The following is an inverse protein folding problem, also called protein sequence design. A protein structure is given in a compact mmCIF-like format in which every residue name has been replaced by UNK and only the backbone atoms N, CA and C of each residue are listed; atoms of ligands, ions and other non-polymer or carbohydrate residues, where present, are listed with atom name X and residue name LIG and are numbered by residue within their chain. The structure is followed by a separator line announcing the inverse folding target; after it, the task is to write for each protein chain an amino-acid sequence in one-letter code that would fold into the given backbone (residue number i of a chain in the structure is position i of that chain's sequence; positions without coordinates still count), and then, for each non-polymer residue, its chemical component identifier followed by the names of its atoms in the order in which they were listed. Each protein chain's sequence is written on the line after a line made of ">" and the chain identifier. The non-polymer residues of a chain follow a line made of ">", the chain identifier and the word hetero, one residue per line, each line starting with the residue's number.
data_IF_036842243707
#
_entry.id   IF_036842243707
#
_cell.length_a   1.000
_cell.length_b   1.000
_cell.length_c   1.000
_cell.angle_alpha   90.00
_cell.angle_beta   90.00
_cell.angle_gamma   90.00
#
_symmetry.space_group_name_H-M   'P 1'
#
loop_
_entity.id
_entity.type
_entity.pdbx_description
1 polymer ?
#
# COMPACT_ATOMS: atom_id res chain seq x y z
N UNK A 1 -12.11 -29.76 11.38
CA UNK A 1 -11.88 -28.84 10.62
C UNK A 1 -12.33 -27.47 10.58
N UNK A 2 -12.49 -26.55 10.90
CA UNK A 2 -13.10 -25.11 10.03
C UNK A 2 -12.88 -24.24 10.79
N UNK A 3 -11.55 -23.89 10.67
CA UNK A 3 -11.14 -22.18 10.98
C UNK A 3 -10.41 -21.22 10.23
N UNK A 4 -11.41 -21.26 9.01
CA UNK A 4 -10.55 -19.77 8.09
C UNK A 4 -11.44 -18.96 7.57
N UNK A 5 -12.70 -19.25 7.49
CA UNK A 5 -13.85 -18.54 6.82
C UNK A 5 -14.40 -17.50 7.63
N UNK A 6 -14.37 -17.21 8.48
CA UNK A 6 -14.82 -16.29 9.67
C UNK A 6 -13.84 -14.90 9.44
N UNK A 7 -12.20 -15.15 9.50
CA UNK A 7 -11.56 -13.44 9.37
C UNK A 7 -11.88 -12.69 8.33
N UNK A 8 -12.15 -13.81 6.80
CA UNK A 8 -12.46 -13.21 5.71
C UNK A 8 -13.93 -12.60 5.36
N UNK A 9 -14.73 -13.02 6.11
CA UNK A 9 -15.93 -12.58 5.70
C UNK A 9 -16.04 -11.63 6.32
N UNK A 10 -15.38 -11.02 7.48
CA UNK A 10 -15.21 -10.10 8.90
C UNK A 10 -15.04 -8.80 7.77
N UNK A 11 -13.58 -9.22 7.65
CA UNK A 11 -12.89 -8.58 6.74
C UNK A 11 -13.67 -7.58 5.66
N UNK A 12 -14.10 -8.56 4.69
CA UNK A 12 -15.03 -7.96 3.98
C UNK A 12 -16.07 -7.13 4.35
N UNK A 13 -17.27 -7.41 5.21
CA UNK A 13 -17.91 -6.44 5.55
C UNK A 13 -17.61 -5.14 6.15
N UNK A 14 -16.70 -5.07 7.30
CA UNK A 14 -15.76 -4.01 7.40
C UNK A 14 -15.29 -3.20 6.46
N UNK A 15 -14.65 -3.78 5.95
CA UNK A 15 -14.39 -2.78 4.53
C UNK A 15 -14.96 -2.15 3.70
N UNK A 16 -16.45 -3.05 3.49
CA UNK A 16 -17.99 -2.17 2.86
C UNK A 16 -18.18 -1.50 3.73
N UNK A 17 -17.93 -1.52 5.06
CA UNK A 17 -18.77 -0.47 6.07
C UNK A 17 -18.70 1.10 5.77
N UNK A 18 -19.59 1.97 5.80
CA UNK A 18 -19.47 3.17 5.80
C UNK A 18 -18.71 4.18 6.72
N UNK A 19 -17.66 3.67 8.02
CA UNK A 19 -17.83 4.59 9.04
C UNK A 19 -16.12 4.10 9.09
N UNK A 20 -15.08 5.21 9.17
CA UNK A 20 -13.90 5.39 9.04
C UNK A 20 -13.04 4.28 9.64
N UNK A 21 -14.03 3.81 11.20
CA UNK A 21 -13.20 3.19 12.24
C UNK A 21 -13.33 1.66 11.51
N UNK A 22 -14.08 1.60 11.02
CA UNK A 22 -15.09 -0.38 10.54
C UNK A 22 -13.94 -0.40 9.47
N UNK A 23 -13.70 0.74 8.13
CA UNK A 23 -12.76 0.05 7.12
C UNK A 23 -10.98 0.40 7.52
N UNK A 24 -10.99 0.81 8.78
CA UNK A 24 -9.90 0.71 9.62
C UNK A 24 -9.59 -0.62 10.32
N UNK A 25 -10.52 -0.76 10.30
CA UNK A 25 -10.52 -2.49 11.17
C UNK A 25 -10.39 -3.69 10.30
N UNK A 26 -10.76 -3.48 8.94
CA UNK A 26 -11.02 -3.91 7.93
C UNK A 26 -9.47 -4.04 6.97
N UNK A 27 -9.03 -2.81 7.35
CA UNK A 27 -7.47 -2.93 6.94
C UNK A 27 -6.68 -4.19 7.54
N UNK A 28 -6.22 -3.68 9.10
CA UNK A 28 -6.02 -4.37 9.98
C UNK A 28 -5.74 -5.87 9.64
N UNK A 29 -7.32 -6.10 9.70
CA UNK A 29 -7.37 -7.61 9.46
C UNK A 29 -7.16 -7.92 7.66
N UNK A 30 -7.04 -7.09 6.84
CA UNK A 30 -6.70 -7.24 5.49
C UNK A 30 -5.17 -7.38 5.32
N UNK A 31 -4.04 -6.54 6.07
CA UNK A 31 -2.92 -6.60 6.29
C UNK A 31 -2.75 -7.89 6.78
N UNK A 32 -2.85 -8.83 7.51
CA UNK A 32 -2.86 -9.84 8.23
C UNK A 32 -3.07 -11.24 7.47
N UNK A 33 -4.19 -11.10 6.52
CA UNK A 33 -4.74 -11.69 5.28
C UNK A 33 -3.89 -11.67 4.30
N UNK A 34 -3.40 -10.52 3.98
CA UNK A 34 -2.09 -10.57 3.04
C UNK A 34 -1.10 -11.18 3.26
N UNK A 35 -0.72 -11.49 4.81
CA UNK A 35 0.56 -11.96 4.81
C UNK A 35 0.62 -13.71 5.13
N UNK A 36 -0.93 -14.03 4.97
CA UNK A 36 -0.93 -15.54 5.90
C UNK A 36 -1.54 -16.04 4.67
N UNK A 37 -2.79 -15.36 3.84
CA UNK A 37 -3.65 -16.09 3.00
C UNK A 37 -3.08 -16.92 1.42
N UNK A 38 -3.95 -17.33 1.00
CA UNK A 38 -4.01 -17.10 -0.36
C UNK A 38 -4.04 -16.67 -1.41
N UNK A 39 -3.91 -17.02 -2.94
CA UNK A 39 -3.77 -15.72 -3.71
C UNK A 39 -5.21 -15.48 -4.09
N UNK A 40 -6.36 -16.19 -3.76
CA UNK A 40 -7.75 -15.96 -3.92
C UNK A 40 -8.63 -15.55 -2.59
N UNK A 41 -8.15 -15.40 -1.77
CA UNK A 41 -8.47 -14.82 -0.54
C UNK A 41 -8.35 -13.53 -0.82
N UNK A 42 -7.00 -12.89 -1.51
CA UNK A 42 -6.09 -11.99 -1.27
C UNK A 42 -6.49 -11.07 -2.35
N UNK A 43 -7.10 -11.80 -3.26
CA UNK A 43 -7.84 -11.27 -4.33
C UNK A 43 -9.36 -10.89 -4.57
N UNK A 44 -10.29 -11.69 -3.30
CA UNK A 44 -11.41 -10.75 -3.07
C UNK A 44 -11.29 -9.50 -2.15
N UNK A 45 -10.01 -9.98 -1.03
CA UNK A 45 -9.82 -8.89 -0.17
C UNK A 45 -10.01 -7.26 -1.29
N UNK A 46 -8.76 -7.55 -2.15
CA UNK A 46 -8.48 -6.18 -3.30
C UNK A 46 -9.84 -5.68 -3.99
N UNK A 47 -10.52 -6.52 -4.67
CA UNK A 47 -11.80 -6.26 -4.89
C UNK A 47 -12.93 -5.64 -4.02
N UNK A 48 -12.49 -5.82 -2.72
CA UNK A 48 -13.72 -5.29 -1.51
C UNK A 48 -13.03 -4.10 -1.58
N UNK A 49 -11.76 -3.47 -1.36
CA UNK A 49 -11.56 -2.44 -1.13
C UNK A 49 -11.65 -1.76 -2.15
N UNK A 50 -11.01 -2.16 -3.52
CA UNK A 50 -10.86 -1.21 -4.80
C UNK A 50 -9.80 -0.30 -4.66
N UNK A 51 -9.40 0.06 -5.83
CA UNK A 51 -7.74 0.56 -6.11
C UNK A 51 -8.64 1.89 -5.64
N UNK A 52 -9.23 2.86 -6.18
CA UNK A 52 -9.56 4.35 -5.36
C UNK A 52 -9.75 4.19 -3.57
N UNK A 53 -10.12 3.50 -3.02
CA UNK A 53 -9.91 3.38 -1.53
C UNK A 53 -8.62 3.53 -1.07
N UNK A 54 -7.54 2.70 -1.68
CA UNK A 54 -5.95 2.72 -1.58
C UNK A 54 -5.55 4.15 -1.68
N UNK A 55 -5.61 4.68 -2.97
CA UNK A 55 -5.52 6.12 -3.60
C UNK A 55 -5.80 7.11 -2.36
N UNK A 56 -7.17 7.01 -2.21
CA UNK A 56 -7.74 7.78 -1.26
C UNK A 56 -6.84 7.69 0.29
N UNK A 57 -6.42 6.83 1.07
CA UNK A 57 -6.29 6.83 2.04
C UNK A 57 -4.65 7.19 2.22
N UNK A 58 -3.69 6.89 0.40
CA UNK A 58 -2.24 7.35 0.79
C UNK A 58 -2.36 8.94 0.88
N UNK A 59 -3.66 9.44 0.14
CA UNK A 59 -3.78 11.30 0.09
C UNK A 59 -3.60 11.81 1.91
N UNK A 60 -4.65 10.83 2.61
CA UNK A 60 -5.14 11.34 4.10
C UNK A 60 -3.72 11.23 4.79
N UNK A 61 -3.26 10.05 4.71
CA UNK A 61 -1.47 10.04 5.53
C UNK A 61 -0.79 10.76 5.17
N UNK A 62 -0.89 11.11 3.79
CA UNK A 62 0.19 12.39 3.14
C UNK A 62 -0.21 13.63 3.82
N UNK A 63 -1.37 14.04 5.01
CA UNK A 63 -1.63 15.05 5.59
C UNK A 63 -2.43 16.05 4.19
N UNK A 64 -3.18 15.27 3.10
CA UNK A 64 -3.56 16.56 2.34
C UNK A 64 -5.55 16.63 2.58
N UNK A 65 -5.56 16.00 3.48
CA UNK A 65 -7.13 16.24 4.50
C UNK A 65 -6.92 16.72 5.67
N UNK A 66 -7.15 17.38 5.92
CA UNK A 66 -7.33 18.35 7.87
C UNK A 66 -8.35 17.52 8.53
N UNK A 67 -7.36 17.70 9.48
CA UNK A 67 -7.88 16.46 11.04
C UNK A 67 -6.96 15.53 11.17
N UNK A 68 -6.88 15.11 12.22
CA UNK A 68 -5.90 14.11 13.32
C UNK A 68 -4.66 14.23 13.81
N UNK A 69 -4.28 13.78 14.67
CA UNK A 69 -2.98 14.08 15.23
C UNK A 69 -1.72 13.56 13.77
N UNK A 70 -0.71 14.47 13.72
CA UNK A 70 0.23 14.14 13.07
C UNK A 70 0.78 12.39 13.37
N UNK A 71 1.05 11.55 14.29
CA UNK A 71 1.36 10.37 14.49
C UNK A 71 0.37 9.62 13.90
N UNK A 72 -0.56 9.45 14.43
CA UNK A 72 -2.15 9.15 14.33
C UNK A 72 -2.42 9.05 12.29
N UNK A 73 -1.99 9.76 11.77
CA UNK A 73 -1.66 9.71 10.07
C UNK A 73 -0.67 9.13 9.49
N UNK A 74 0.58 9.14 10.33
CA UNK A 74 1.83 8.55 10.42
C UNK A 74 1.40 6.62 10.41
N UNK A 75 0.91 6.13 11.73
CA UNK A 75 0.19 5.33 11.81
C UNK A 75 -0.83 4.52 10.94
N UNK A 76 -1.48 5.43 10.03
CA UNK A 76 -2.02 5.35 8.99
C UNK A 76 -1.70 4.79 8.22
N UNK A 77 -0.97 5.87 7.56
CA UNK A 77 0.21 5.52 6.48
C UNK A 77 0.61 4.47 5.96
N UNK A 78 1.24 4.24 7.63
CA UNK A 78 2.28 2.71 7.09
C UNK A 78 1.30 1.92 7.05
N UNK A 79 -0.04 1.56 7.77
CA UNK A 79 -1.09 -0.01 7.52
C UNK A 79 -1.23 0.57 6.00
N UNK A 80 -1.33 1.67 5.48
CA UNK A 80 -2.31 1.65 4.09
C UNK A 80 -1.17 1.07 2.82
N UNK A 81 0.28 1.35 3.51
CA UNK A 81 1.48 1.14 2.62
C UNK A 81 1.94 -0.38 2.55
N UNK A 82 1.89 -0.60 3.72
CA UNK A 82 1.92 -2.13 4.24
C UNK A 82 0.99 -3.79 3.66
N UNK A 83 -0.36 -2.98 3.80
CA UNK A 83 -1.52 -3.54 3.19
C UNK A 83 -1.54 -3.78 1.60
N UNK A 84 -0.71 -2.62 1.12
CA UNK A 84 -0.91 -2.30 -0.49
C UNK A 84 0.32 -3.17 -0.88
N UNK A 85 1.47 -3.22 -0.28
CA UNK A 85 2.78 -4.17 -0.63
C UNK A 85 1.97 -5.75 -0.88
N UNK A 86 1.75 -6.02 0.52
CA UNK A 86 1.15 -7.29 0.78
C UNK A 86 0.15 -7.59 -0.96
N UNK A 87 -0.59 -6.76 -0.94
CA UNK A 87 -1.72 -6.91 -2.34
C UNK A 87 -1.28 -7.07 -2.99
N UNK A 88 0.29 -6.08 -3.77
CA UNK A 88 0.71 -6.30 -5.23
C UNK A 88 2.02 -7.39 -5.07
N UNK A 89 2.10 -7.93 -3.77
CA UNK A 89 3.11 -9.67 -4.27
C UNK A 89 1.44 -10.54 -4.95
N UNK A 90 0.60 -10.10 -5.51
CA UNK A 90 -0.10 -10.76 -6.73
C UNK A 90 0.25 -9.87 -7.89
N UNK A 91 0.58 -10.41 -9.00
CA UNK A 91 1.28 -9.36 -10.02
C UNK A 91 -0.03 -9.22 -10.63
N UNK A 92 -1.47 -9.59 -10.74
CA UNK A 92 -2.59 -9.41 -11.42
C UNK A 92 -2.99 -8.12 -10.21
N UNK A 93 -2.94 -8.01 -9.35
CA UNK A 93 -3.05 -6.60 -8.28
C UNK A 93 -2.13 -5.39 -8.27
N UNK A 94 -0.77 -6.05 -8.63
CA UNK A 94 0.23 -4.62 -8.59
C UNK A 94 0.24 -4.40 -10.63
N UNK A 95 0.02 -4.88 -11.32
CA UNK A 95 -0.16 -4.61 -12.68
C UNK A 95 -1.64 -3.52 -12.90
N UNK A 96 -2.65 -4.04 -11.68
CA UNK A 96 -3.78 -3.10 -11.62
C UNK A 96 -3.66 -1.37 -12.25
N UNK A 97 -4.65 -0.82 -12.77
CA UNK A 97 -3.96 0.67 -13.08
C UNK A 97 -4.32 1.34 -12.06
N UNK A 98 -5.41 1.09 -10.93
CA UNK A 98 -5.02 1.76 -9.98
C UNK A 98 -3.90 1.96 -8.86
N UNK A 99 -3.25 0.68 -8.96
CA UNK A 99 -1.76 0.39 -8.18
C UNK A 99 -0.93 0.71 -8.64
N UNK A 100 -0.76 0.86 -10.06
CA UNK A 100 0.34 1.55 -10.70
C UNK A 100 0.23 3.35 -10.75
N UNK A 101 -1.08 3.29 -10.90
CA UNK A 101 -1.51 5.18 -10.57
C UNK A 101 -1.05 5.36 -9.25
N UNK A 102 -0.74 4.98 -7.84
CA UNK A 102 -0.17 5.10 -7.01
C UNK A 102 1.62 5.64 -6.75
N UNK A 103 1.90 5.56 -7.83
CA UNK A 103 3.05 5.51 -7.95
C UNK A 103 4.20 6.85 -7.40
N UNK A 104 3.36 7.74 -8.10
CA UNK A 104 4.00 9.25 -7.75
C UNK A 104 3.24 9.78 -6.06
N UNK A 105 2.87 8.71 -5.95
CA UNK A 105 2.12 9.32 -4.02
C UNK A 105 3.25 8.25 -3.42
N UNK A 106 3.45 7.36 -3.39
CA UNK A 106 4.52 5.86 -2.90
C UNK A 106 6.27 6.91 -3.11
N UNK A 107 6.18 7.74 -4.02
CA UNK A 107 7.92 8.33 -4.62
C UNK A 107 7.33 9.79 -3.34
N UNK A 108 6.42 10.37 -3.26
CA UNK A 108 6.57 11.54 -2.12
C UNK A 108 6.43 11.08 -0.94
N UNK A 109 5.77 9.96 -0.42
CA UNK A 109 6.60 9.03 1.14
C UNK A 109 8.01 9.06 1.22
N UNK A 110 8.38 7.89 0.19
CA UNK A 110 9.60 8.04 0.04
C UNK A 110 10.76 9.49 0.22
N UNK A 111 10.14 10.19 0.05
CA UNK A 111 11.18 11.78 -0.64
C UNK A 111 10.60 12.55 0.94
N UNK A 112 9.87 12.02 1.67
CA UNK A 112 9.07 12.56 2.59
C UNK A 112 9.40 12.09 4.19
N UNK A 113 9.53 10.56 3.88
CA UNK A 113 9.97 9.48 5.43
C UNK A 113 11.16 9.64 5.51
N UNK A 114 11.73 9.76 6.98
CA UNK A 114 12.67 9.59 7.86
C UNK A 114 12.82 8.05 8.32
N UNK A 115 11.50 7.37 8.22
CA UNK A 115 11.61 5.87 8.95
C UNK A 115 12.11 4.93 7.26
N UNK A 116 12.96 4.13 7.79
CA UNK A 116 13.86 3.53 6.66
C UNK A 116 12.91 2.12 6.61
N UNK A 117 11.99 1.59 7.38
CA UNK A 117 11.03 0.41 7.00
C UNK A 117 9.81 1.17 6.11
N UNK A 118 9.58 2.16 6.33
CA UNK A 118 8.45 2.15 5.26
C UNK A 118 9.14 2.54 4.24
N UNK A 119 10.27 3.40 3.90
CA UNK A 119 10.93 3.44 2.89
C UNK A 119 11.36 2.21 2.12
N UNK A 120 12.21 1.24 2.79
CA UNK A 120 11.62 0.04 2.33
C UNK A 120 11.03 -0.64 1.44
N UNK A 121 9.43 -0.76 2.16
CA UNK A 121 8.10 -1.42 1.85
C UNK A 121 7.32 -0.61 0.62
N UNK A 122 8.05 0.85 0.90
CA UNK A 122 7.36 1.70 -0.56
C UNK A 122 8.26 1.01 -1.92
N UNK A 123 9.55 0.93 -2.03
CA UNK A 123 10.55 -0.03 -2.43
C UNK A 123 9.90 -1.05 -2.84
N UNK A 124 9.97 -1.87 -2.15
CA UNK A 124 9.51 -2.97 -2.39
C UNK A 124 7.94 -3.28 -3.12
N UNK A 125 7.12 -2.44 -2.95
CA UNK A 125 5.88 -2.43 -4.08
C UNK A 125 6.22 -1.52 -5.07
N UNK A 126 7.22 -0.58 -5.51
CA UNK A 126 7.37 -0.14 -6.78
C UNK A 126 7.75 -1.02 -7.43
N UNK A 127 9.36 -2.13 -6.62
CA UNK A 127 9.50 -3.23 -7.82
C UNK A 127 8.69 -4.34 -7.68
N UNK A 128 7.78 -4.54 -7.35
CA UNK A 128 6.58 -5.67 -7.85
C UNK A 128 5.39 -5.03 -8.62
N UNK A 129 5.06 -2.93 -8.70
CA UNK A 129 5.01 -2.59 -9.86
C UNK A 129 5.43 -2.75 -11.14
N UNK A 130 6.38 -2.41 -10.79
CA UNK A 130 7.67 -2.17 -12.30
C UNK A 130 7.99 -3.53 -12.82
N UNK A 131 7.84 -5.31 -11.88
CA UNK A 131 7.92 -6.58 -12.28
C UNK A 131 6.77 -6.89 -13.23
N UNK A 132 5.59 -6.19 -13.04
CA UNK A 132 4.15 -6.79 -13.16
C UNK A 132 3.76 -5.61 -14.24
N UNK A 133 4.23 -4.97 -14.39
CA UNK A 133 3.73 -3.57 -15.64
C UNK A 133 4.42 -2.82 -16.30
N UNK A 134 4.33 -2.91 -17.30
CA UNK A 134 5.19 -2.00 -18.27
C UNK A 134 5.14 -0.50 -18.03
N UNK A 135 3.34 -0.18 -17.86
CA UNK A 135 2.81 1.14 -17.58
C UNK A 135 3.49 1.45 -16.44
N UNK A 136 3.53 0.84 -15.63
CA UNK A 136 4.59 0.69 -14.14
C UNK A 136 5.47 1.25 -14.47
N UNK A 137 6.77 0.82 -14.99
CA UNK A 137 8.22 1.43 -15.23
C UNK A 137 8.27 2.75 -15.61
N UNK A 138 7.30 2.82 -16.97
CA UNK A 138 6.84 4.37 -17.54
C UNK A 138 6.76 5.16 -16.32
N UNK A 139 6.02 5.03 -15.64
CA UNK A 139 5.09 5.60 -14.31
C UNK A 139 6.07 5.88 -13.22
N UNK A 140 7.10 4.67 -13.01
CA UNK A 140 8.78 4.97 -12.56
C UNK A 140 9.12 5.79 -12.86
N UNK A 141 9.65 5.63 -14.25
CA UNK A 141 11.03 6.58 -14.72
C UNK A 141 10.26 8.14 -15.23
N UNK A 142 8.88 8.46 -14.91
CA UNK A 142 8.79 10.00 -14.84
C UNK A 142 9.45 10.91 -14.67
N UNK A 143 10.22 12.12 -15.17
CA UNK A 143 10.80 12.63 -14.46
C UNK A 143 10.54 13.48 -12.99
N UNK A 144 9.27 13.49 -12.76
CA UNK A 144 8.74 14.20 -11.41
C UNK A 144 9.13 13.03 -10.57
N UNK A 145 8.79 11.70 -10.77
CA UNK A 145 9.02 10.53 -10.08
C UNK A 145 10.35 10.30 -9.46
N UNK A 146 11.12 10.26 -10.37
CA UNK A 146 12.53 9.47 -10.61
C UNK A 146 13.24 10.85 -9.61
N UNK A 147 13.10 11.84 -9.62
CA UNK A 147 13.44 13.27 -8.76
C UNK A 147 13.14 13.09 -7.27
N UNK A 148 12.25 12.30 -6.82
CA UNK A 148 11.77 12.53 -6.09
C UNK A 148 12.49 11.14 -5.43
N UNK A 149 12.74 10.37 -5.75
CA UNK A 149 13.08 8.51 -5.37
C UNK A 149 15.15 9.04 -5.09
N UNK A 150 15.37 9.65 -6.15
CA UNK A 150 16.82 9.29 -6.29
C UNK A 150 17.70 9.48 -5.55
N UNK A 151 17.26 10.80 -4.44
CA UNK A 151 18.13 11.18 -3.62
C UNK A 151 18.20 10.29 -2.17
N UNK A 152 17.00 9.43 -2.16
CA UNK A 152 16.66 8.54 -1.57
C UNK A 152 17.69 6.97 -1.21
N UNK A 153 17.55 6.38 -2.88
CA UNK A 153 18.70 5.55 -2.96
C UNK A 153 20.12 5.62 -2.71
N UNK A 154 20.58 6.90 -2.80
CA UNK A 154 22.14 7.41 -1.93
C UNK A 154 22.33 7.10 -0.59
N UNK A 155 20.73 6.93 0.41
CA UNK A 155 20.98 7.14 1.65
C UNK A 155 20.60 5.67 2.29
N UNK A 156 20.38 4.69 1.28
CA UNK A 156 20.60 3.04 2.08
C UNK A 156 22.55 3.11 2.18
N UNK A 157 21.99 2.76 3.74
CA UNK A 157 23.57 1.91 4.01
C UNK A 157 24.02 0.90 3.00
N UNK A 158 25.21 1.26 2.52
CA UNK A 158 25.99 -0.01 1.55
C UNK A 158 25.96 -1.35 1.78
N UNK A 159 25.56 -1.80 1.41
CA UNK A 159 25.08 -3.15 1.84
C UNK A 159 25.54 -3.57 3.16
N UNK A 160 25.43 -3.96 4.32
CA UNK A 160 25.56 -4.44 5.59
C UNK A 160 24.58 -5.29 5.75
N UNK A 161 24.65 -6.71 4.90
CA UNK A 161 24.11 -7.89 5.19
C UNK A 161 25.17 -8.42 6.22
#
# INVERSE_FOLDING_TARGET
>A
MAITTLPLEDCLHLLRGEHDEQKLTGLLIAANVCHTGDVATVMEVYRAIGSLFLRRRLNTGLGKLEGGKEEEKEAYLRLAVTVLSGLARIPEVAADEGVVSTIPLIAEIISKSSDLTITEECFELLSLIAIASEDGVYRFCEPGVIAMIFPQISCFPDGKT
#
